data_IF_702386214683
#
_entry.id   IF_702386214683
#
_cell.length_a   1.000
_cell.length_b   1.000
_cell.length_c   1.000
_cell.angle_alpha   90.00
_cell.angle_beta   90.00
_cell.angle_gamma   90.00
#
_symmetry.space_group_name_H-M   'P 1'
#
loop_
_entity.id
_entity.type
_entity.pdbx_description
1 polymer ?
#
# COMPACT_ATOMS: atom_id res chain seq x y z
N UNK A 1 -20.23 3.91 0.32
CA UNK A 1 -19.11 3.75 1.63
C UNK A 1 -19.06 2.55 1.95
N UNK A 2 -18.17 1.66 1.61
CA UNK A 2 -18.30 0.36 1.83
C UNK A 2 -17.38 -0.37 3.21
N UNK A 3 -18.66 -0.58 3.97
CA UNK A 3 -18.41 -1.05 5.47
C UNK A 3 -17.96 -2.72 4.96
N UNK A 4 -17.07 -3.20 6.03
CA UNK A 4 -16.68 -4.23 5.65
C UNK A 4 -16.98 -5.46 6.37
N UNK A 5 -17.00 -6.84 6.69
CA UNK A 5 -17.90 -7.79 7.21
C UNK A 5 -17.68 -7.54 9.08
N UNK A 6 -16.93 -6.65 9.59
CA UNK A 6 -17.29 -6.27 11.32
C UNK A 6 -17.10 -4.82 11.16
N UNK A 7 -18.11 -3.96 9.97
CA UNK A 7 -18.43 -2.91 10.05
C UNK A 7 -17.31 -1.79 10.26
N UNK A 8 -16.18 -2.34 10.06
CA UNK A 8 -15.26 -1.24 9.89
C UNK A 8 -15.69 -0.90 8.24
N UNK A 9 -14.77 0.53 8.12
CA UNK A 9 -15.03 1.38 7.04
C UNK A 9 -14.08 0.51 6.02
N UNK A 10 -14.38 0.30 4.93
CA UNK A 10 -12.90 -0.32 4.40
C UNK A 10 -11.50 0.80 3.81
N UNK A 11 -11.71 2.16 3.80
CA UNK A 11 -10.61 2.92 3.54
C UNK A 11 -9.83 2.88 4.96
N UNK A 12 -10.56 2.66 6.10
CA UNK A 12 -9.99 3.05 7.37
C UNK A 12 -9.15 1.25 7.62
N UNK A 13 -9.45 0.54 7.00
CA UNK A 13 -9.11 -0.82 7.39
C UNK A 13 -8.29 -0.78 6.42
N UNK A 14 -7.82 -0.17 5.43
CA UNK A 14 -6.48 0.07 4.22
C UNK A 14 -5.84 0.50 4.46
N UNK A 15 -6.03 1.91 5.63
CA UNK A 15 -4.80 2.63 6.06
C UNK A 15 -4.45 2.05 7.55
N UNK A 16 -5.54 1.50 8.33
CA UNK A 16 -4.74 0.97 9.35
C UNK A 16 -3.90 -0.21 8.93
N UNK A 17 -4.07 -1.13 7.81
CA UNK A 17 -3.20 -2.16 7.48
C UNK A 17 -1.90 -1.73 7.07
N UNK A 18 -1.97 -0.56 6.32
CA UNK A 18 -0.64 -0.36 5.34
C UNK A 18 0.15 0.57 7.07
N UNK A 19 -0.61 1.19 8.02
CA UNK A 19 -0.04 1.30 9.50
C UNK A 19 0.96 0.46 10.39
N UNK A 20 0.25 -0.44 9.79
CA UNK A 20 0.91 -1.81 10.52
C UNK A 20 1.75 -2.36 10.14
N UNK A 21 1.60 -2.41 8.98
CA UNK A 21 2.83 -3.29 7.89
C UNK A 21 4.10 -2.14 7.82
N UNK A 22 4.10 -0.62 8.29
CA UNK A 22 5.20 -0.21 8.74
C UNK A 22 5.82 0.69 9.90
N UNK A 23 4.48 -0.07 10.84
CA UNK A 23 5.11 0.28 12.03
C UNK A 23 5.80 -1.59 12.93
N UNK A 24 5.53 -2.36 11.81
CA UNK A 24 6.19 -4.29 12.09
C UNK A 24 4.67 -4.48 13.19
N UNK A 25 3.87 -4.18 13.38
CA UNK A 25 2.62 -4.50 14.00
C UNK A 25 2.18 -5.60 13.24
N UNK A 26 2.62 -6.56 13.46
CA UNK A 26 2.53 -8.38 12.84
C UNK A 26 1.18 -9.32 12.60
N UNK A 27 0.86 -8.78 13.96
CA UNK A 27 -0.62 -9.82 14.86
C UNK A 27 -1.56 -8.46 13.94
N UNK A 28 -1.84 -7.44 14.10
CA UNK A 28 -2.75 -6.61 13.63
C UNK A 28 -2.68 -6.19 12.42
N UNK A 29 -1.87 -6.58 11.94
CA UNK A 29 -1.71 -6.40 9.73
C UNK A 29 -2.31 -7.75 9.38
N UNK A 30 -2.28 -8.80 10.23
CA UNK A 30 -2.50 -10.15 9.64
C UNK A 30 -4.07 -10.10 10.11
N UNK A 31 -4.46 -9.43 10.96
CA UNK A 31 -6.13 -8.59 11.27
C UNK A 31 -6.63 -8.06 10.05
N UNK A 32 -5.90 -7.51 10.01
CA UNK A 32 -6.49 -6.15 8.41
C UNK A 32 -6.65 -6.95 7.33
N UNK A 33 -6.00 -7.83 7.42
CA UNK A 33 -5.72 -8.43 5.87
C UNK A 33 -7.00 -9.58 5.71
N UNK A 34 -6.98 -10.32 7.04
CA UNK A 34 -8.63 -11.24 7.36
C UNK A 34 -9.75 -10.54 7.22
N UNK A 35 -9.38 -9.59 7.69
CA UNK A 35 -11.13 -8.63 7.46
C UNK A 35 -10.93 -8.27 5.84
N UNK A 36 -9.81 -7.76 5.18
CA UNK A 36 -10.47 -7.69 3.68
C UNK A 36 -10.96 -8.61 3.00
N UNK A 37 -10.11 -9.89 3.19
CA UNK A 37 -10.42 -11.33 2.56
C UNK A 37 -11.57 -12.09 2.79
N UNK A 38 -12.18 -11.72 4.27
CA UNK A 38 -13.33 -11.92 4.72
C UNK A 38 -14.64 -10.99 4.43
N UNK A 39 -14.69 -9.70 4.04
CA UNK A 39 -15.25 -8.73 3.38
C UNK A 39 -15.51 -9.14 1.97
N UNK A 40 -14.93 -10.17 1.31
CA UNK A 40 -14.72 -10.57 -0.70
C UNK A 40 -14.43 -9.78 -1.12
N UNK A 41 -13.03 -8.88 -0.50
CA UNK A 41 -12.31 -7.84 -0.89
C UNK A 41 -10.80 -8.61 -1.48
N UNK A 42 -10.70 -9.65 -2.19
CA UNK A 42 -9.44 -9.99 -2.56
C UNK A 42 -8.19 -8.80 -3.15
N UNK A 43 -9.22 -8.80 -3.92
CA UNK A 43 -8.85 -7.53 -5.19
C UNK A 43 -7.82 -6.51 -4.35
N UNK A 44 -8.38 -5.87 -3.15
CA UNK A 44 -8.23 -4.79 -2.55
C UNK A 44 -6.92 -5.23 -1.54
N UNK A 45 -6.98 -5.83 -0.95
CA UNK A 45 -5.74 -7.19 -0.50
C UNK A 45 -4.46 -6.77 -0.74
N UNK A 46 -4.77 -7.31 -2.42
CA UNK A 46 -3.74 -7.83 -3.16
C UNK A 46 -3.09 -6.11 -3.53
N UNK A 47 -4.34 -5.16 -3.89
CA UNK A 47 -3.74 -3.43 -4.17
C UNK A 47 -2.88 -2.96 -2.99
N UNK A 48 -3.33 -3.17 -1.81
CA UNK A 48 -2.77 -2.25 -0.98
C UNK A 48 -1.08 -3.12 -0.39
N UNK A 49 -1.19 -4.81 -0.22
CA UNK A 49 0.28 -5.49 -0.47
C UNK A 49 1.06 -5.11 -1.77
N UNK A 50 0.87 -4.81 -2.77
CA UNK A 50 1.52 -4.19 -4.13
C UNK A 50 2.05 -2.57 -3.85
N UNK A 51 1.00 -1.98 -3.45
CA UNK A 51 0.85 -0.49 -3.03
C UNK A 51 1.84 0.05 -1.67
N UNK A 52 2.09 -0.99 -0.75
CA UNK A 52 2.57 -0.89 0.47
C UNK A 52 3.94 -1.16 0.23
N UNK A 53 4.35 -2.39 -0.73
CA UNK A 53 5.70 -2.52 -1.31
C UNK A 53 6.38 -1.74 -2.01
N UNK A 54 5.87 -1.28 -3.02
CA UNK A 54 6.44 -0.18 -4.27
C UNK A 54 7.06 1.13 -3.07
N UNK A 55 6.06 1.69 -2.55
CA UNK A 55 6.45 2.60 -1.65
C UNK A 55 7.26 2.47 -0.56
N UNK A 56 7.27 2.02 0.33
CA UNK A 56 7.71 1.92 1.62
C UNK A 56 9.30 0.31 1.73
N UNK A 57 8.44 -0.49 0.86
CA UNK A 57 9.73 -1.96 0.67
C UNK A 57 10.49 -1.59 -0.34
N UNK A 58 10.25 -0.97 -1.73
CA UNK A 58 11.22 -1.15 -2.59
C UNK A 58 12.63 -0.30 -2.21
N UNK A 59 13.57 -1.10 -2.68
CA UNK A 59 13.75 -1.90 -3.52
C UNK A 59 14.29 -3.71 -2.38
N UNK A 60 13.52 -3.62 -1.33
CA UNK A 60 14.03 -4.95 -0.72
C UNK A 60 12.63 -5.43 -0.92
N UNK A 61 14.14 -7.21 -0.91
CA UNK A 61 13.43 -8.35 -1.09
C UNK A 61 12.10 -8.42 -2.46
N UNK A 62 12.65 -8.21 -3.73
CA UNK A 62 12.60 -8.20 -4.87
C UNK A 62 11.31 -8.96 -5.75
N UNK A 63 12.05 -10.41 -5.03
CA UNK A 63 10.92 -11.48 -5.37
C UNK A 63 9.43 -11.37 -4.65
N UNK A 64 9.20 -10.46 -3.38
CA UNK A 64 8.16 -10.23 -3.08
C UNK A 64 7.04 -9.69 -4.02
N UNK A 65 7.21 -8.73 -4.99
CA UNK A 65 6.12 -8.16 -5.73
C UNK A 65 5.56 -9.32 -6.76
N UNK A 66 6.58 -10.22 -7.14
CA UNK A 66 6.13 -11.34 -7.79
C UNK A 66 4.77 -12.32 -7.01
N UNK A 67 5.29 -12.66 -5.99
CA UNK A 67 4.48 -13.45 -4.95
C UNK A 67 3.10 -12.60 -4.40
N UNK A 68 3.25 -11.08 -4.14
CA UNK A 68 2.03 -10.58 -4.04
C UNK A 68 1.01 -10.68 -5.08
N UNK A 69 1.90 -10.38 -6.29
CA UNK A 69 0.60 -10.34 -7.72
C UNK A 69 0.14 -11.81 -7.93
N UNK A 70 0.72 -13.09 -7.62
CA UNK A 70 0.44 -14.06 -7.94
C UNK A 70 -0.23 -15.22 -6.27
N UNK A 71 -0.46 -14.22 -5.40
CA UNK A 71 -1.20 -15.28 -4.66
C UNK A 71 -2.72 -15.59 -4.61
N UNK A 72 -3.00 -15.93 -4.52
CA UNK A 72 -4.97 -16.45 -3.98
C UNK A 72 -5.18 -15.34 -3.09
N UNK A 73 -6.22 -14.38 -3.87
CA UNK A 73 -6.70 -14.08 -2.51
C UNK A 73 -8.37 -14.27 -2.43
N UNK A 74 -8.89 -15.08 -3.31
CA UNK A 74 -10.26 -15.37 -2.78
C UNK A 74 -10.06 -16.77 -1.75
N UNK A 75 -8.91 -16.97 -0.95
CA UNK A 75 -9.37 -17.62 0.36
C UNK A 75 -9.16 -16.34 1.47
N UNK A 76 -9.24 -17.21 2.70
CA UNK A 76 -9.00 -16.40 3.97
C UNK A 76 -7.72 -16.91 4.51
N UNK A 77 -7.18 -15.74 5.33
CA UNK A 77 -5.65 -16.06 5.33
C UNK A 77 -4.87 -17.07 5.82
N UNK A 78 -4.05 -17.45 4.51
CA UNK A 78 -3.27 -19.02 4.21
C UNK A 78 -1.76 -18.27 4.80
N UNK A 79 -1.20 -19.44 5.06
CA UNK A 79 0.26 -19.94 4.94
C UNK A 79 1.00 -18.71 3.90
N UNK A 80 0.48 -18.82 2.74
CA UNK A 80 1.02 -18.00 1.66
C UNK A 80 1.02 -16.37 2.24
N UNK A 81 -0.35 -15.69 2.52
CA UNK A 81 -0.65 -14.72 2.92
C UNK A 81 0.25 -14.45 3.73
N UNK A 82 0.39 -14.89 5.21
CA UNK A 82 1.42 -14.75 6.17
C UNK A 82 2.58 -14.86 5.90
N UNK A 83 3.40 -15.56 4.86
CA UNK A 83 4.58 -15.37 4.49
C UNK A 83 4.80 -14.00 4.05
N UNK A 84 3.59 -13.49 2.94
CA UNK A 84 4.09 -12.39 2.12
C UNK A 84 3.51 -11.01 3.42
N UNK A 85 3.12 -10.87 3.96
CA UNK A 85 3.10 -9.75 4.97
C UNK A 85 4.49 -9.98 5.75
N UNK A 86 4.41 -10.75 6.79
CA UNK A 86 5.72 -10.90 7.40
C UNK A 86 6.99 -10.44 6.75
N UNK A 87 7.25 -10.96 5.18
CA UNK A 87 8.83 -10.64 4.47
C UNK A 87 8.31 -9.30 4.30
N UNK A 88 7.09 -8.64 4.00
CA UNK A 88 6.99 -7.28 3.53
C UNK A 88 7.23 -6.47 4.85
N UNK A 89 6.62 -6.66 5.94
CA UNK A 89 7.32 -5.83 7.42
C UNK A 89 8.79 -6.11 7.61
N UNK A 90 9.33 -6.98 7.68
CA UNK A 90 11.09 -7.23 7.49
C UNK A 90 11.39 -5.97 6.31
N UNK A 91 10.38 -6.74 4.82
CA UNK A 91 11.53 -5.54 3.79
C UNK A 91 11.51 -4.08 4.37
N UNK A 92 10.42 -3.35 4.92
CA UNK A 92 10.33 -2.14 5.49
C UNK A 92 10.91 -1.61 6.39
N UNK A 93 11.03 -2.33 7.19
CA UNK A 93 12.14 -2.19 8.40
C UNK A 93 13.32 -2.27 8.08
N UNK A 94 13.75 -3.40 7.16
CA UNK A 94 15.13 -3.11 6.60
C UNK A 94 15.21 -1.98 5.54
N UNK A 95 14.25 -1.49 5.21
CA UNK A 95 14.54 -1.15 3.60
C UNK A 95 14.83 0.88 4.38
N UNK A 96 15.94 1.18 3.30
CA UNK A 96 16.13 2.86 3.39
C UNK A 96 15.15 2.85 1.98
N UNK A 97 14.06 4.00 2.66
CA UNK A 97 12.88 4.19 1.84
C UNK A 97 13.16 5.46 0.45
N UNK A 98 13.49 4.87 -0.33
CA UNK A 98 14.17 5.42 -1.38
C UNK A 98 13.15 5.60 -2.72
N UNK A 99 11.64 5.18 -2.60
CA UNK A 99 10.95 5.70 -3.57
C UNK A 99 10.56 6.65 -3.81
N UNK A 100 10.09 7.63 -2.58
CA UNK A 100 9.78 9.09 -2.71
C UNK A 100 10.94 9.46 -3.09
N UNK A 101 11.75 9.65 -2.27
CA UNK A 101 13.39 9.88 -2.65
C UNK A 101 13.61 10.22 -3.82
N UNK A 102 13.49 9.06 -4.61
CA UNK A 102 14.03 8.87 -5.90
C UNK A 102 12.98 9.62 -7.10
N UNK A 103 11.53 9.55 -6.57
CA UNK A 103 10.76 10.11 -7.60
C UNK A 103 11.04 11.87 -7.16
N UNK A 104 11.06 12.22 -6.00
CA UNK A 104 11.04 13.79 -5.69
C UNK A 104 12.80 14.45 -6.13
N UNK A 105 14.03 13.94 -6.08
CA UNK A 105 15.02 14.00 -6.58
C UNK A 105 15.25 13.71 -8.42
N UNK A 106 15.10 12.91 -8.87
CA UNK A 106 14.76 12.98 -10.18
C UNK A 106 14.07 13.65 -11.13
N UNK A 107 12.88 13.98 -10.02
CA UNK A 107 12.40 14.86 -10.89
C UNK A 107 12.71 16.82 -10.87
N UNK A 108 13.24 17.17 -9.61
CA UNK A 108 14.09 18.17 -9.51
C UNK A 108 15.32 18.47 -9.85
N UNK A 109 15.93 17.74 -9.73
CA UNK A 109 17.68 17.93 -10.30
C UNK A 109 18.26 17.35 -11.39
N UNK A 110 18.80 18.04 -11.93
CA UNK A 110 19.83 17.14 -12.88
C UNK A 110 21.39 16.58 -12.08
N UNK A 111 21.07 15.05 -11.69
CA UNK A 111 21.99 15.06 -11.32
C UNK A 111 23.54 15.54 -12.01
N UNK A 112 23.69 16.39 -10.67
CA UNK A 112 25.17 16.60 -11.39
C UNK A 112 26.63 15.84 -11.15
N UNK A 113 27.49 15.82 -12.00
CA UNK A 113 28.71 15.01 -12.54
C UNK A 113 28.67 14.03 -12.79
N UNK A 114 28.99 13.89 -14.38
CA UNK A 114 29.17 12.97 -15.61
C UNK A 114 29.22 13.09 -16.87
N UNK A 115 27.23 13.26 -16.60
CA UNK A 115 27.18 13.84 -18.12
C UNK A 115 26.57 14.98 -17.99
N UNK A 116 27.48 16.39 -19.31
CA UNK A 116 26.91 17.63 -19.19
C UNK A 116 25.77 17.75 -20.04
N UNK A 117 25.78 17.12 -20.95
CA UNK A 117 24.86 17.41 -22.43
C UNK A 117 23.82 16.75 -22.02
N UNK A 118 22.29 17.41 -22.49
CA UNK A 118 21.47 17.05 -22.78
C UNK A 118 21.49 16.16 -23.98
N UNK A 119 20.85 15.07 -24.44
CA UNK A 119 20.93 14.15 -25.28
C UNK A 119 20.35 15.32 -26.63
N UNK A 120 20.59 15.51 -28.21
CA UNK A 120 20.05 16.06 -28.93
C UNK A 120 18.88 15.30 -29.63
N UNK A 121 17.94 15.51 -30.33
CA UNK A 121 16.73 15.08 -30.57
C UNK A 121 16.90 13.70 -31.23
N UNK A 122 18.20 13.67 -32.17
CA UNK A 122 18.60 13.01 -33.55
C UNK A 122 19.62 11.62 -33.06
N UNK A 123 20.23 11.60 -31.74
CA UNK A 123 21.17 10.73 -31.59
C UNK A 123 20.86 9.69 -29.78
N UNK A 124 19.24 9.98 -30.10
CA UNK A 124 18.79 9.73 -28.60
C UNK A 124 18.30 8.39 -28.16
N UNK A 125 18.61 7.31 -28.66
CA UNK A 125 18.14 5.99 -28.25
C UNK A 125 19.49 4.96 -27.92
N UNK A 126 20.50 5.29 -28.46
CA UNK A 126 21.90 4.35 -27.93
C UNK A 126 22.29 5.20 -26.99
N UNK A 127 22.39 6.46 -26.78
CA UNK A 127 23.28 7.30 -26.07
C UNK A 127 22.58 6.87 -24.45
N UNK A 128 21.10 7.34 -24.65
CA UNK A 128 20.33 7.13 -23.50
C UNK A 128 20.56 5.56 -23.06
N UNK A 129 20.26 4.60 -23.65
CA UNK A 129 20.82 3.28 -22.76
C UNK A 129 22.17 3.30 -22.19
N UNK A 130 22.76 3.73 -22.64
CA UNK A 130 24.35 3.72 -22.61
C UNK A 130 24.30 4.37 -20.93
N UNK A 131 23.98 5.79 -21.03
CA UNK A 131 23.49 6.34 -19.61
C UNK A 131 22.52 5.20 -18.45
N UNK A 132 21.55 4.97 -18.86
CA UNK A 132 20.80 4.22 -18.51
C UNK A 132 21.50 2.89 -17.94
N UNK A 133 22.63 2.57 -18.49
CA UNK A 133 23.51 0.82 -18.16
C UNK A 133 24.44 1.99 -17.13
N UNK A 134 25.25 2.62 -17.28
CA UNK A 134 26.24 3.16 -16.58
C UNK A 134 25.64 3.42 -15.12
N UNK A 135 24.43 4.65 -15.15
CA UNK A 135 23.94 4.89 -13.70
C UNK A 135 23.51 3.63 -12.87
N UNK A 136 22.83 2.96 -13.73
CA UNK A 136 22.79 1.14 -12.98
C UNK A 136 23.98 0.41 -12.39
N UNK A 137 25.08 0.68 -13.10
CA UNK A 137 25.99 0.01 -13.29
C UNK A 137 26.57 0.91 -11.68
N UNK A 138 26.45 1.87 -11.69
CA UNK A 138 27.01 2.63 -10.53
C UNK A 138 25.99 3.00 -9.27
N UNK A 139 24.64 2.42 -9.42
CA UNK A 139 23.97 2.45 -7.73
C UNK A 139 23.20 3.84 -8.14
N UNK A 140 22.94 4.48 -9.30
CA UNK A 140 22.56 5.91 -9.50
C UNK A 140 21.42 5.98 -9.84
N UNK A 141 19.90 5.00 -8.56
CA UNK A 141 18.73 5.06 -9.50
C UNK A 141 17.75 6.21 -9.84
N UNK A 142 18.16 7.13 -8.85
CA UNK A 142 17.67 8.45 -9.31
C UNK A 142 18.25 9.18 -10.34
N UNK A 143 19.72 9.27 -10.90
CA UNK A 143 19.42 9.45 -12.11
C UNK A 143 19.29 8.21 -13.28
N UNK A 144 18.91 7.36 -12.76
CA UNK A 144 18.05 6.53 -14.28
C UNK A 144 17.09 6.85 -13.97
N UNK A 145 16.35 7.49 -13.14
CA UNK A 145 14.74 7.74 -13.35
C UNK A 145 14.82 9.46 -14.02
N UNK A 146 15.97 9.95 -13.67
CA UNK A 146 15.80 11.65 -14.42
C UNK A 146 15.76 11.23 -16.27
N UNK A 147 16.39 10.20 -16.23
CA UNK A 147 16.10 10.60 -17.99
C UNK A 147 15.48 9.37 -18.53
N UNK A 148 14.67 8.41 -17.86
CA UNK A 148 13.84 7.38 -18.29
C UNK A 148 12.01 8.36 -18.22
N UNK A 149 11.75 9.18 -16.71
CA UNK A 149 10.84 10.12 -16.91
C UNK A 149 10.83 10.55 -18.16
N UNK A 150 11.67 11.23 -18.76
CA UNK A 150 11.54 12.24 -19.59
C UNK A 150 11.52 11.91 -21.46
N UNK A 151 11.92 10.31 -21.19
CA UNK A 151 12.06 9.84 -22.48
C UNK A 151 10.93 8.33 -22.76
N UNK A 152 10.64 8.01 -21.46
CA UNK A 152 9.80 6.79 -21.38
C UNK A 152 9.41 6.05 -22.58
N UNK A 153 10.93 5.33 -22.19
CA UNK A 153 11.31 3.89 -23.33
C UNK A 153 11.44 2.79 -22.29
N UNK A 154 9.89 2.58 -22.30
CA UNK A 154 10.10 1.10 -20.66
C UNK A 154 10.56 -0.45 -21.67
N UNK A 155 10.67 -0.56 -22.82
CA UNK A 155 10.92 -2.01 -22.98
C UNK A 155 12.54 -2.02 -22.89
N UNK A 156 13.30 -0.91 -23.05
CA UNK A 156 14.92 -1.04 -22.60
C UNK A 156 15.24 -1.41 -21.37
N UNK A 157 14.49 -1.47 -20.67
CA UNK A 157 14.86 -1.51 -18.90
C UNK A 157 15.03 -3.10 -18.95
N UNK A 158 14.73 -4.07 -19.22
CA UNK A 158 15.00 -5.43 -19.32
C UNK A 158 15.94 -5.83 -19.43
N UNK A 159 16.79 -5.15 -20.42
CA UNK A 159 18.30 -5.51 -21.16
C UNK A 159 18.93 -5.03 -20.51
N UNK A 160 19.06 -3.89 -19.46
CA UNK A 160 19.55 -3.37 -18.25
C UNK A 160 19.89 -3.94 -16.83
N UNK A 161 19.08 -5.54 -16.75
CA UNK A 161 18.66 -5.96 -15.88
C UNK A 161 20.53 -7.47 -16.01
N UNK A 162 21.52 -7.00 -14.92
CA UNK A 162 22.71 -7.66 -14.93
C UNK A 162 22.60 -8.62 -13.58
N UNK A 163 23.63 -9.59 -13.46
CA UNK A 163 23.53 -10.67 -12.23
C UNK A 163 24.08 -12.11 -12.65
N UNK A 164 23.98 -12.98 -11.93
CA UNK A 164 23.82 -14.25 -12.12
C UNK A 164 22.72 -14.59 -12.98
N UNK A 165 22.05 -16.32 -13.12
CA UNK A 165 21.23 -16.26 -14.02
C UNK A 165 19.90 -16.80 -12.94
N UNK A 166 20.15 -17.14 -12.01
CA UNK A 166 18.86 -17.14 -10.56
C UNK A 166 18.41 -15.63 -10.70
N UNK A 167 19.32 -14.41 -10.37
CA UNK A 167 19.53 -13.05 -9.89
C UNK A 167 18.31 -12.12 -11.33
N UNK A 168 19.35 -12.79 -12.16
CA UNK A 168 18.25 -12.08 -13.52
C UNK A 168 16.46 -12.81 -13.76
N UNK A 169 16.50 -13.67 -13.49
CA UNK A 169 15.30 -14.39 -13.71
C UNK A 169 14.56 -13.66 -12.43
N UNK A 170 14.61 -13.61 -11.40
CA UNK A 170 13.97 -12.91 -10.15
C UNK A 170 14.30 -10.97 -10.36
N UNK A 171 15.08 -10.86 -10.41
CA UNK A 171 14.82 -9.01 -11.44
C UNK A 171 14.22 -9.17 -12.50
N UNK A 172 14.35 -10.11 -13.77
CA UNK A 172 13.51 -9.93 -14.54
C UNK A 172 12.07 -9.91 -14.75
N UNK A 173 11.01 -10.83 -13.64
CA UNK A 173 9.83 -10.94 -13.16
C UNK A 173 9.46 -9.82 -12.50
N UNK A 174 10.24 -9.31 -11.46
CA UNK A 174 9.90 -8.03 -10.79
C UNK A 174 9.76 -7.18 -11.61
N UNK A 175 10.34 -6.87 -12.80
CA UNK A 175 11.10 -5.58 -13.63
C UNK A 175 9.63 -5.96 -14.97
N UNK A 176 8.87 -6.86 -15.01
CA UNK A 176 8.18 -7.37 -15.87
C UNK A 176 6.98 -7.18 -15.04
N UNK A 177 6.39 -7.80 -13.81
CA UNK A 177 5.55 -6.99 -12.65
C UNK A 177 4.96 -5.86 -12.83
N UNK A 178 6.30 -5.05 -12.82
CA UNK A 178 6.12 -3.71 -12.02
C UNK A 178 5.60 -3.19 -14.18
N UNK A 179 6.29 -3.47 -15.64
CA UNK A 179 6.08 -2.87 -16.45
C UNK A 179 4.09 -2.74 -17.03
N UNK A 180 3.87 -4.77 -16.22
CA UNK A 180 2.23 -4.82 -16.83
C UNK A 180 1.48 -3.89 -15.54
N UNK A 181 2.03 -3.41 -14.45
CA UNK A 181 1.54 -2.50 -13.47
C UNK A 181 0.86 -1.27 -13.97
N UNK A 182 2.63 -0.58 -14.99
CA UNK A 182 2.60 0.68 -14.91
C UNK A 182 1.33 1.03 -16.37
N UNK A 183 0.70 -0.13 -16.64
CA UNK A 183 -0.02 -0.04 -17.72
C UNK A 183 -1.41 1.07 -17.33
N UNK A 184 -1.14 0.71 -15.94
CA UNK A 184 -2.15 1.66 -15.02
C UNK A 184 -1.77 3.11 -14.85
N UNK A 185 -1.94 4.07 -14.72
CA UNK A 185 -1.76 4.99 -15.03
C UNK A 185 -1.47 5.38 -13.05
N UNK A 186 -2.20 4.93 -12.32
CA UNK A 186 -1.74 5.17 -10.76
C UNK A 186 -0.75 4.49 -10.45
N UNK A 187 -0.34 3.31 -11.12
CA UNK A 187 1.20 2.82 -10.86
C UNK A 187 2.12 3.01 -12.03
N UNK A 188 2.14 3.72 -12.99
CA UNK A 188 2.88 4.28 -14.35
C UNK A 188 4.13 4.74 -13.94
N UNK A 189 4.11 5.65 -12.86
CA UNK A 189 5.76 6.32 -12.53
C UNK A 189 6.26 5.82 -11.49
N UNK A 190 5.10 5.29 -10.66
CA UNK A 190 5.89 4.59 -9.25
C UNK A 190 6.63 3.74 -9.53
N UNK A 191 6.18 2.52 -10.28
CA UNK A 191 6.22 1.14 -11.05
C UNK A 191 7.75 1.55 -11.81
N UNK A 192 7.66 2.53 -12.36
CA UNK A 192 8.80 2.89 -13.53
C UNK A 192 10.36 3.39 -12.37
N UNK A 193 10.04 4.00 -11.95
CA UNK A 193 10.60 4.61 -10.51
C UNK A 193 11.19 3.43 -9.75
N UNK A 194 10.74 2.77 -9.15
CA UNK A 194 11.23 1.21 -8.45
C UNK A 194 12.13 0.22 -9.73
N UNK A 195 11.26 0.16 -11.06
CA UNK A 195 11.99 -0.70 -11.89
C UNK A 195 14.08 0.34 -12.02
N UNK A 196 13.77 2.08 -11.67
CA UNK A 196 15.19 2.21 -12.05
C UNK A 196 16.25 1.58 -10.50
N UNK A 197 15.14 1.89 -9.54
CA UNK A 197 16.09 1.43 -7.71
C UNK A 197 16.13 -0.11 -7.74
N UNK A 198 15.72 -1.13 -8.67
CA UNK A 198 15.76 -2.00 -9.08
C UNK A 198 16.93 -2.41 -9.34
N UNK A 199 16.85 -1.80 -10.95
CA UNK A 199 18.16 -2.19 -11.66
C UNK A 199 19.41 -1.20 -10.84
N UNK A 200 19.17 -0.58 -10.18
CA UNK A 200 20.83 0.36 -9.75
C UNK A 200 21.10 -0.23 -8.68
N UNK A 201 20.22 -1.68 -7.80
CA UNK A 201 20.74 -2.05 -6.25
C UNK A 201 21.96 -3.27 -6.67
N UNK A 202 22.45 -2.70 -7.15
CA UNK A 202 23.41 -4.19 -8.05
C UNK A 202 24.62 -4.39 -6.81
N UNK A 203 25.27 -3.89 -5.69
CA UNK A 203 26.37 -4.08 -4.49
C UNK A 203 25.76 -4.82 -3.58
N UNK A 204 24.39 -4.70 -3.40
CA UNK A 204 23.70 -4.86 -2.10
C UNK A 204 23.27 -6.24 -2.14
N UNK A 205 23.68 -7.87 -2.03
CA UNK A 205 22.50 -8.74 -2.45
C UNK A 205 21.90 -9.44 -1.10
N UNK A 206 21.89 -8.47 0.14
CA UNK A 206 21.28 -8.95 0.92
C UNK A 206 19.54 -7.71 0.72
N UNK A 207 19.72 -6.87 0.08
CA UNK A 207 18.60 -6.22 -0.45
C UNK A 207 17.69 -6.96 -1.57
N UNK A 208 18.08 -7.59 -2.24
CA UNK A 208 17.80 -8.39 -3.59
C UNK A 208 16.51 -9.84 -2.69
N UNK A 209 17.34 -10.77 -1.63
CA UNK A 209 16.30 -11.43 -1.93
C UNK A 209 16.32 -11.78 -0.13
N UNK A 210 15.13 -11.52 0.62
CA UNK A 210 15.01 -12.38 1.68
C UNK A 210 15.06 -13.97 1.99
N UNK A 211 15.28 -14.66 2.55
CA UNK A 211 15.48 -16.13 2.93
C UNK A 211 14.12 -16.14 3.03
N UNK A 212 13.39 -17.46 3.02
CA UNK A 212 12.07 -17.50 3.83
C UNK A 212 12.31 -18.13 4.97
N UNK A 213 13.90 -18.79 5.16
CA UNK A 213 13.99 -19.23 6.61
C UNK A 213 14.22 -18.04 7.66
N UNK A 214 13.93 -16.68 7.54
CA UNK A 214 14.34 -15.62 8.38
C UNK A 214 13.04 -15.67 8.94
N UNK A 215 12.15 -16.03 8.99
CA UNK A 215 10.47 -15.89 9.66
C UNK A 215 10.03 -16.88 10.34
N UNK A 216 10.40 -17.31 11.45
CA UNK A 216 9.82 -17.80 12.58
C UNK A 216 8.35 -17.42 13.05
N UNK A 217 7.66 -18.01 13.35
CA UNK A 217 6.03 -17.78 14.10
C UNK A 217 4.63 -18.07 13.11
N UNK A 218 4.96 -18.63 12.21
CA UNK A 218 3.68 -18.45 11.37
C UNK A 218 2.49 -19.74 11.82
N UNK A 219 2.74 -20.69 12.84
CA UNK A 219 1.72 -21.33 13.55
C UNK A 219 1.00 -20.66 14.62
N UNK A 220 1.96 -19.63 15.09
CA UNK A 220 0.89 -18.96 16.07
C UNK A 220 0.02 -18.02 15.50
N UNK A 221 0.15 -17.45 14.15
CA UNK A 221 -0.27 -16.82 13.72
C UNK A 221 -1.70 -17.57 13.24
N UNK A 222 -1.85 -18.49 12.68
CA UNK A 222 -3.01 -19.36 11.92
C UNK A 222 -4.08 -19.26 13.52
N UNK A 223 -3.61 -20.07 15.02
CA UNK A 223 -4.69 -20.25 15.58
C UNK A 223 -4.93 -18.69 16.16
N UNK A 224 -4.55 -17.38 15.98
CA UNK A 224 -5.39 -16.37 16.20
C UNK A 224 -6.42 -15.99 14.83
N UNK A 225 -6.15 -16.42 13.83
CA UNK A 225 -6.98 -16.40 12.65
C UNK A 225 -7.80 -17.25 12.88
N UNK A 226 -7.32 -18.50 13.17
CA UNK A 226 -8.87 -19.20 12.99
C UNK A 226 -9.77 -18.57 14.21
N UNK A 227 -9.60 -18.34 15.15
CA UNK A 227 -10.47 -17.77 16.84
C UNK A 227 -10.75 -16.30 16.16
N UNK A 228 -10.16 -15.95 15.56
CA UNK A 228 -11.21 -14.67 14.54
C UNK A 228 -12.02 -15.10 13.94
N UNK A 229 -12.37 -15.52 12.77
CA UNK A 229 -13.15 -16.60 11.85
C UNK A 229 -14.30 -16.99 12.83
N UNK A 230 -13.54 -17.46 14.45
CA UNK A 230 -15.06 -17.71 15.15
C UNK A 230 -16.08 -16.88 15.62
N UNK A 231 -15.31 -15.84 15.57
CA UNK A 231 -16.52 -14.79 15.96
C UNK A 231 -17.03 -13.88 14.82
N UNK A 232 -16.79 -13.79 13.69
CA UNK A 232 -17.35 -13.46 12.75
C UNK A 232 -18.94 -12.80 13.14
N UNK A 233 -19.70 -11.67 12.52
CA UNK A 233 -20.79 -10.70 12.44
C UNK A 233 -20.71 -10.83 14.02
N UNK A 234 -20.12 -11.09 15.20
CA UNK A 234 -20.33 -10.55 16.70
C UNK A 234 -19.53 -9.44 16.91
N UNK A 235 -19.76 -8.46 17.72
CA UNK A 235 -19.61 -7.47 18.79
C UNK A 235 -17.85 -8.15 19.07
N UNK A 236 -18.03 -9.04 19.80
CA UNK A 236 -16.96 -10.12 19.90
C UNK A 236 -15.51 -9.74 18.93
N UNK A 237 -16.07 -10.39 17.27
CA UNK A 237 -14.88 -9.92 16.38
C UNK A 237 -14.25 -8.35 15.85
N UNK A 238 -14.73 -7.56 16.62
CA UNK A 238 -13.76 -6.32 16.65
C UNK A 238 -13.00 -5.97 17.65
N UNK A 239 -11.95 -7.04 17.27
CA UNK A 239 -10.69 -6.92 18.09
C UNK A 239 -9.35 -5.94 18.40
N UNK A 240 -9.81 -4.99 17.22
CA UNK A 240 -8.67 -4.69 16.73
C UNK A 240 -9.27 -2.95 16.53
N UNK A 241 -9.09 -1.90 16.79
CA UNK A 241 -9.44 -0.59 16.82
C UNK A 241 -8.71 -0.03 15.89
N UNK A 242 -9.55 0.87 15.33
CA UNK A 242 -8.76 1.25 13.65
C UNK A 242 -8.05 2.23 14.17
N UNK A 243 -6.76 2.28 13.65
CA UNK A 243 -5.72 3.29 14.02
C UNK A 243 -5.50 4.50 13.66
N UNK A 244 -6.35 5.64 15.16
CA UNK A 244 -6.67 6.98 14.38
C UNK A 244 -5.57 7.80 13.70
N UNK A 245 -4.24 7.70 13.84
CA UNK A 245 -3.34 7.81 13.69
C UNK A 245 -3.42 7.64 11.84
N UNK A 246 -3.26 6.33 11.54
CA UNK A 246 -3.63 5.67 10.13
C UNK A 246 -4.95 6.32 9.56
N UNK A 247 -6.00 6.70 9.90
CA UNK A 247 -7.32 6.99 9.40
C UNK A 247 -7.29 9.03 9.16
N UNK A 248 -6.72 9.75 9.81
CA UNK A 248 -6.41 11.11 9.73
C UNK A 248 -5.75 11.58 8.57
N UNK A 249 -5.35 10.65 7.64
CA UNK A 249 -5.36 10.90 6.12
C UNK A 249 -6.31 10.48 5.21
N UNK A 250 -7.45 10.18 5.37
CA UNK A 250 -8.47 10.29 4.95
C UNK A 250 -9.14 11.42 4.10
N UNK A 251 -9.83 11.46 3.33
CA UNK A 251 -10.89 12.29 2.84
C UNK A 251 -11.79 12.68 3.39
N UNK A 252 -12.49 11.92 4.15
CA UNK A 252 -13.91 11.27 4.68
C UNK A 252 -13.54 10.45 5.89
N UNK A 253 -14.16 11.37 7.34
CA UNK A 253 -13.65 10.66 8.35
C UNK A 253 -15.24 9.33 8.31
N UNK A 254 -15.17 8.87 9.25
CA UNK A 254 -15.86 8.12 9.70
C UNK A 254 -17.32 8.84 10.66
N UNK A 255 -18.16 8.59 10.32
CA UNK A 255 -19.47 8.98 10.90
C UNK A 255 -20.76 7.87 11.95
N UNK A 256 -20.19 8.45 13.02
CA UNK A 256 -21.74 7.40 14.00
C UNK A 256 -22.86 7.25 13.22
N UNK A 257 -23.29 8.18 12.25
CA UNK A 257 -24.49 8.27 11.86
C UNK A 257 -24.72 6.62 10.86
N UNK A 258 -23.61 5.68 10.03
CA UNK A 258 -23.64 4.69 9.44
C UNK A 258 -23.69 3.76 10.13
N UNK A 259 -23.38 3.40 11.63
CA UNK A 259 -23.63 2.41 12.19
C UNK A 259 -25.11 2.76 12.81
N UNK A 260 -25.61 3.76 13.01
CA UNK A 260 -26.85 4.18 13.65
C UNK A 260 -27.81 3.88 12.63
N UNK A 261 -27.68 4.07 11.39
CA UNK A 261 -28.83 3.58 10.21
C UNK A 261 -28.13 2.73 9.20
N UNK A 262 -27.89 1.61 9.80
CA UNK A 262 -26.68 0.72 9.17
C UNK A 262 -27.66 0.11 7.89
N UNK A 263 -28.58 -0.45 8.04
CA UNK A 263 -28.92 -0.87 6.41
C UNK A 263 -28.53 0.07 5.25
N UNK A 264 -28.94 1.54 4.89
CA UNK A 264 -28.36 2.05 3.79
C UNK A 264 -26.88 1.96 3.23
N UNK A 265 -25.96 1.67 4.70
CA UNK A 265 -24.46 1.24 4.60
C UNK A 265 -24.05 0.03 4.50
N UNK A 266 -24.31 -1.26 4.66
CA UNK A 266 -24.99 -2.28 4.20
C UNK A 266 -25.17 -2.65 3.04
N UNK A 267 -26.15 -2.09 2.43
CA UNK A 267 -26.72 -1.73 0.91
C UNK A 267 -25.29 -1.69 -0.17
N UNK A 268 -24.89 -0.22 0.55
CA UNK A 268 -23.47 0.32 -0.52
C UNK A 268 -21.99 -0.49 0.17
N UNK A 269 -22.37 -1.79 0.81
CA UNK A 269 -21.16 -2.03 1.44
C UNK A 269 -20.25 -3.10 0.55
N UNK A 270 -19.03 -4.14 1.42
CA UNK A 270 -18.65 -4.76 0.55
C UNK A 270 -19.23 -5.66 -0.32
N UNK A 271 -18.96 -7.08 -1.03
CA UNK A 271 -19.69 -7.48 -1.70
C UNK A 271 -20.18 -8.73 -0.92
N UNK A 272 -19.24 -8.82 0.73
CA UNK A 272 -20.02 -9.58 1.58
C UNK A 272 -20.97 -9.29 2.27
N UNK A 273 -21.57 -7.53 2.31
CA UNK A 273 -22.57 -7.57 2.97
C UNK A 273 -23.66 -7.36 1.43
N UNK A 274 -23.48 -7.16 0.51
CA UNK A 274 -24.29 -7.06 -0.84
C UNK A 274 -24.93 -8.29 -1.22
N UNK A 275 -24.18 -9.66 -0.87
CA UNK A 275 -24.70 -10.83 -0.95
C UNK A 275 -25.63 -10.97 0.08
N UNK A 276 -24.96 -10.65 1.30
CA UNK A 276 -26.08 -11.10 2.28
C UNK A 276 -27.54 -9.89 2.56
N UNK A 277 -27.06 -8.59 2.56
CA UNK A 277 -28.33 -8.25 2.45
C UNK A 277 -29.16 -8.39 1.30
N UNK A 278 -28.71 -8.72 0.10
CA UNK A 278 -29.43 -9.26 -1.09
C UNK A 278 -30.74 -10.08 -0.77
N UNK A 279 -30.05 -11.51 -0.08
CA UNK A 279 -31.00 -12.64 0.54
C UNK A 279 -32.04 -12.67 1.42
N UNK A 280 -32.44 -10.91 2.08
CA UNK A 280 -33.48 -10.71 2.53
C UNK A 280 -34.56 -9.66 1.83
N UNK A 281 -35.76 -9.74 2.23
CA UNK A 281 -36.63 -8.71 2.17
C UNK A 281 -36.64 -7.71 3.29
N UNK A 282 -36.29 -6.32 3.12
CA UNK A 282 -35.87 -5.63 3.88
C UNK A 282 -37.36 -4.66 3.75
N UNK A 283 -38.45 -4.82 3.36
CA UNK A 283 -39.29 -4.21 3.34
C UNK A 283 -40.48 -5.14 4.13
N UNK A 284 -40.22 -6.67 4.48
CA UNK A 284 -40.92 -7.19 5.12
C UNK A 284 -40.46 -7.23 6.69
N UNK A 285 -41.37 -7.26 7.60
CA UNK A 285 -40.38 -6.76 9.17
C UNK A 285 -40.09 -7.91 9.71
N UNK A 286 -40.56 -9.45 9.46
CA UNK A 286 -39.86 -10.43 9.55
C UNK A 286 -38.82 -11.14 9.06
N UNK A 287 -39.28 -10.50 7.79
CA UNK A 287 -37.89 -10.92 6.83
C UNK A 287 -36.56 -9.78 7.90
N UNK A 288 -37.06 -8.68 8.06
CA UNK A 288 -35.68 -7.72 8.91
C UNK A 288 -35.27 -8.21 9.96
N UNK A 289 -36.05 -8.82 10.91
CA UNK A 289 -35.84 -9.18 12.09
C UNK A 289 -35.23 -10.63 12.17
N UNK A 290 -35.48 -11.56 11.48
CA UNK A 290 -34.53 -12.63 10.90
C UNK A 290 -32.61 -11.97 10.40
N UNK A 291 -33.25 -11.01 9.64
CA UNK A 291 -31.97 -10.43 9.55
C UNK A 291 -30.85 -10.13 10.67
N UNK A 292 -31.43 -9.50 11.53
CA UNK A 292 -31.40 -8.82 12.65
C UNK A 292 -30.92 -10.08 13.44
N UNK A 293 -31.71 -11.22 13.79
CA UNK A 293 -31.38 -12.22 14.45
C UNK A 293 -30.00 -13.00 14.03
N UNK A 294 -30.19 -12.95 12.91
CA UNK A 294 -29.07 -14.18 12.25
C UNK A 294 -27.55 -13.33 12.21
N UNK A 295 -27.24 -11.72 11.96
CA UNK A 295 -26.20 -11.41 11.46
C UNK A 295 -25.99 -9.97 12.60
N UNK A 296 -26.61 -9.71 14.02
CA UNK A 296 -26.68 -9.36 15.13
C UNK A 296 -26.96 -9.96 16.19
N UNK A 297 -27.05 -11.18 16.37
CA UNK A 297 -27.53 -12.35 17.50
C UNK A 297 -27.16 -11.68 19.52
N UNK A 298 -26.46 -10.31 19.06
CA UNK A 298 -25.67 -10.39 20.38
C UNK A 298 -26.64 -8.84 20.82
N UNK A 299 -26.44 -7.83 19.67
CA UNK A 299 -26.73 -6.53 20.08
C UNK A 299 -26.77 -6.05 18.60
N UNK A 300 -28.02 -4.91 18.22
CA UNK A 300 -27.68 -4.30 17.29
C UNK A 300 -26.69 -2.91 17.31
N UNK A 301 -26.14 -2.51 16.10
CA UNK A 301 -24.65 -1.52 16.06
C UNK A 301 -25.23 -0.07 16.25
N UNK A 302 -26.47 0.24 16.34
CA UNK A 302 -26.79 1.86 17.23
C UNK A 302 -27.29 1.82 18.80
N UNK A 303 -27.55 0.12 19.12
CA UNK A 303 -27.70 -0.40 21.04
C UNK A 303 -26.34 -0.19 21.53
N UNK A 304 -25.11 -0.30 20.56
CA UNK A 304 -23.73 -1.05 21.10
C UNK A 304 -23.58 0.95 21.95
N UNK A 305 -22.27 0.59 22.78
CA UNK A 305 -21.95 1.47 23.73
C UNK A 305 -21.39 2.47 22.65
N UNK A 306 -20.90 3.36 23.10
CA UNK A 306 -20.01 4.32 22.44
C UNK A 306 -18.62 4.12 22.29
N UNK A 307 -17.94 3.36 23.34
CA UNK A 307 -16.72 2.78 22.87
C UNK A 307 -16.98 1.89 22.20
N UNK A 308 -17.83 0.90 21.48
CA UNK A 308 -17.82 -0.01 20.96
C UNK A 308 -18.36 0.25 19.49
N UNK A 309 -18.78 1.50 19.32
CA UNK A 309 -19.12 2.07 18.05
C UNK A 309 -17.67 2.76 17.79
N UNK A 310 -16.89 3.60 18.34
CA UNK A 310 -15.72 3.95 18.21
C UNK A 310 -14.64 3.14 18.18
N UNK A 311 -14.69 2.05 17.83
CA UNK A 311 -13.50 0.73 17.64
C UNK A 311 -13.45 1.20 15.61
N UNK A 312 -14.91 1.26 15.43
CA UNK A 312 -14.80 0.71 13.98
C UNK A 312 -15.35 2.16 13.01
N UNK A 313 -15.68 3.24 14.08
CA UNK A 313 -15.85 4.47 13.43
C UNK A 313 -15.10 5.90 14.22
N UNK A 314 -14.25 5.45 15.23
CA UNK A 314 -12.95 6.52 15.72
C UNK A 314 -13.94 7.88 16.23
N UNK A 315 -13.18 8.64 16.71
CA UNK A 315 -13.65 9.90 16.81
C UNK A 315 -13.53 10.81 16.35
N UNK A 316 -14.26 11.31 15.49
CA UNK A 316 -14.40 12.52 14.36
C UNK A 316 -13.84 13.47 14.66
N UNK A 317 -14.35 14.18 15.47
CA UNK A 317 -13.30 15.00 16.73
C UNK A 317 -11.85 15.09 16.66
N UNK A 318 -10.99 14.28 16.60
CA UNK A 318 -9.27 14.75 15.98
C UNK A 318 -9.32 15.39 14.92
N UNK A 319 -9.58 16.66 14.86
CA UNK A 319 -9.06 17.31 14.02
C UNK A 319 -7.40 17.94 14.00
N UNK A 320 -6.75 16.44 13.86
CA UNK A 320 -5.32 17.19 14.14
C UNK A 320 -5.29 17.69 12.18
N UNK A 321 -4.64 18.64 11.66
CA UNK A 321 -4.50 19.47 10.27
C UNK A 321 -3.80 17.84 9.95
N UNK A 322 -3.92 17.77 8.55
CA UNK A 322 -2.74 17.16 7.36
C UNK A 322 -1.80 17.35 7.31
N UNK A 323 -1.31 18.29 7.82
CA UNK A 323 0.09 18.65 8.20
C UNK A 323 0.60 17.92 9.21
N UNK A 324 -0.46 18.01 10.60
CA UNK A 324 0.64 17.52 11.65
C UNK A 324 0.11 15.97 11.71
N UNK A 325 -0.60 15.55 10.68
CA UNK A 325 -0.56 14.18 10.34
C UNK A 325 0.68 13.49 9.75
N UNK A 326 0.61 14.43 8.57
CA UNK A 326 2.20 14.48 7.60
C UNK A 326 2.92 14.49 8.66
N UNK A 327 3.77 15.57 9.49
CA UNK A 327 4.56 15.54 10.84
C UNK A 327 4.57 14.35 11.47
N UNK A 328 3.75 13.64 12.08
CA UNK A 328 3.65 12.43 12.42
C UNK A 328 3.92 11.01 12.14
N UNK A 329 3.58 10.59 10.50
CA UNK A 329 3.62 10.21 9.66
C UNK A 329 4.98 10.24 9.30
N UNK A 330 5.44 11.25 8.58
CA UNK A 330 6.80 11.12 8.07
C UNK A 330 7.75 11.43 9.07
N UNK A 331 7.48 11.88 10.72
CA UNK A 331 8.91 11.85 11.40
C UNK A 331 9.06 10.58 11.28
N UNK A 332 8.21 9.35 11.70
CA UNK A 332 8.14 8.47 11.93
C UNK A 332 8.99 7.70 11.11
N UNK A 333 8.90 8.46 9.59
CA UNK A 333 9.40 7.46 8.50
C UNK A 333 10.73 7.91 7.75
N UNK A 334 11.06 9.06 7.68
CA UNK A 334 11.98 9.98 7.45
C UNK A 334 13.01 10.41 8.05
N UNK A 335 13.99 9.46 8.65
CA UNK A 335 14.97 10.33 9.10
C UNK A 335 16.09 10.87 7.64
N UNK A 336 15.26 11.90 7.04
CA UNK A 336 15.65 12.37 5.68
C UNK A 336 16.09 13.88 5.61
N UNK A 337 17.03 14.51 5.50
CA UNK A 337 17.36 16.27 5.13
C UNK A 337 16.18 16.60 4.10
N UNK A 338 15.29 15.46 3.28
CA UNK A 338 14.11 15.82 2.64
C UNK A 338 13.11 15.93 3.13
N UNK A 339 12.96 15.85 4.45
CA UNK A 339 11.83 15.77 5.11
C UNK A 339 10.88 17.50 4.84
N UNK A 340 11.73 18.87 4.81
CA UNK A 340 10.79 19.70 4.47
C UNK A 340 10.51 19.70 2.63
N UNK A 341 10.88 18.96 2.17
CA UNK A 341 10.52 18.65 0.52
C UNK A 341 9.31 18.14 0.68
N UNK A 342 8.96 17.54 1.54
CA UNK A 342 7.61 16.53 1.49
C UNK A 342 6.77 16.73 1.98
N UNK A 343 7.14 17.78 3.09
CA UNK A 343 6.24 18.67 3.68
C UNK A 343 5.48 19.71 2.58
N UNK A 344 6.15 20.11 1.93
CA UNK A 344 5.49 21.23 0.76
C UNK A 344 5.11 20.54 0.19
N UNK A 345 5.04 19.07 -0.35
CA UNK A 345 4.23 18.40 -1.38
C UNK A 345 3.04 17.96 -0.69
N UNK A 346 2.86 17.48 0.55
CA UNK A 346 1.88 17.36 1.04
C UNK A 346 0.88 17.77 1.54
N UNK A 347 1.49 19.70 1.43
CA UNK A 347 0.38 20.93 2.14
C UNK A 347 -0.47 20.80 0.87
N UNK A 348 0.04 20.65 -0.72
CA UNK A 348 -1.18 20.71 -1.76
C UNK A 348 -1.92 19.66 -1.39
N UNK A 349 -2.32 18.81 -0.67
CA UNK A 349 -3.06 17.86 -0.91
C UNK A 349 -3.90 17.52 0.19
N UNK A 350 -5.77 17.18 -0.40
CA UNK A 350 -6.66 16.80 0.35
C UNK A 350 -6.89 15.20 1.09
N UNK A 351 -5.83 14.32 0.39
CA UNK A 351 -5.54 12.81 0.54
C UNK A 351 -4.55 12.26 0.79
N UNK A 352 -3.74 11.73 1.67
CA UNK A 352 -2.58 11.59 1.91
C UNK A 352 -2.31 9.63 1.13
N UNK A 353 -3.45 9.31 1.27
CA UNK A 353 -3.99 7.90 0.08
C UNK A 353 -3.62 8.07 -0.96
N UNK A 354 -4.02 9.45 -1.63
CA UNK A 354 -3.72 9.91 -3.39
C UNK A 354 -2.55 9.92 -3.52
N UNK A 355 -1.75 8.88 -3.85
CA UNK A 355 -0.14 8.89 -4.16
C UNK A 355 -0.18 9.42 -5.66
N UNK A 356 -1.49 9.21 -6.46
CA UNK A 356 -1.78 9.76 -7.62
C UNK A 356 -1.72 11.13 -7.73
N UNK A 357 -2.10 11.64 -6.75
CA UNK A 357 -2.46 13.28 -6.12
C UNK A 357 -0.76 13.73 -6.18
N UNK A 358 -0.13 12.93 -5.67
CA UNK A 358 1.42 13.32 -4.81
C UNK A 358 2.20 13.38 -6.15
N UNK A 359 2.00 12.74 -7.05
CA UNK A 359 2.70 12.69 -8.18
C UNK A 359 2.23 13.75 -9.43
N UNK A 360 0.79 14.28 -9.25
CA UNK A 360 0.13 15.22 -10.64
C UNK A 360 1.38 16.53 -9.73
N UNK A 361 1.08 16.41 -8.17
CA UNK A 361 1.35 17.70 -7.81
C UNK A 361 3.25 18.09 -8.22
N UNK A 362 3.86 16.81 -8.20
CA UNK A 362 5.30 17.06 -8.51
C UNK A 362 5.56 17.46 -9.72
N UNK A 363 4.84 17.29 -11.16
CA UNK A 363 4.70 17.78 -11.99
C UNK A 363 4.61 19.55 -12.52
N UNK A 364 3.97 19.98 -11.43
CA UNK A 364 3.81 21.23 -11.06
C UNK A 364 4.74 22.34 -10.49
N UNK A 365 5.44 21.41 -9.88
CA UNK A 365 6.48 22.22 -8.82
C UNK A 365 7.42 22.90 -9.96
N UNK A 366 8.12 24.00 -10.55
CA UNK A 366 9.43 24.25 -10.69
C UNK A 366 10.20 24.23 -10.92
N UNK A 367 11.71 23.78 -11.13
CA UNK A 367 12.88 23.23 -10.80
C UNK A 367 12.98 24.08 -10.20
N UNK A 368 13.79 24.21 -8.39
CA UNK A 368 13.87 25.12 -7.69
C UNK A 368 15.03 25.67 -7.76
N UNK A 369 15.60 25.99 -8.95
CA UNK A 369 16.75 26.91 -9.64
C UNK A 369 16.40 26.37 -11.03
N UNK A 370 15.82 27.92 -11.31
CA UNK A 370 16.11 28.35 -12.66
C UNK A 370 17.58 29.50 -12.88
#
# INVERSE_FOLDING_TARGET
MELTRNLYRLEEVKASLIFCLVNGKTKSALFWCEEILASECGWILGEVLLQSWIWYACPYDVSLIYDIRNADYDCDVDDAIIQIVMRLISAIQKGERNMIRTLTLGLRTHPTGGYTKKPKQEQKKTEIHHILSDAGCRGLGDRMWYYLSRNLDFQSLKNLVRGSKKEKKILGNAIQTLMDLSVNDRYKLPALAACCLIISCRSDKRKIICKKSDIDGVPNHRLSITSWLAEQGKRTGRIFDVEPIGILGLRKQSSMQEIRDIYPALKEGTPFWKRITGAYDLADDSSKESFYDTWFPNDIPDEWSLDDQNKSHGDANSSLSCRKYNELYFRSFVKSKYFGLYLQLAEKQSNFLDFESLYKNIKIIPPLYA
#
